data_IF_220581108183
#
_entry.id   IF_220581108183
#
_cell.length_a   1.000
_cell.length_b   1.000
_cell.length_c   1.000
_cell.angle_alpha   90.00
_cell.angle_beta   90.00
_cell.angle_gamma   90.00
#
_symmetry.space_group_name_H-M   'P 1'
#
loop_
_entity.id
_entity.type
_entity.pdbx_description
1 polymer ?
#
# COMPACT_ATOMS: atom_id res chain seq x y z
N UNK A 1 101.33 31.68 58.57
CA UNK A 1 100.18 31.26 58.63
C UNK A 1 99.10 33.09 58.82
N UNK A 2 98.47 33.55 58.35
CA UNK A 2 97.52 34.45 58.59
C UNK A 2 96.61 34.17 59.71
N UNK A 3 96.64 35.34 60.93
CA UNK A 3 95.60 34.89 61.63
C UNK A 3 94.48 35.09 61.06
N UNK A 4 93.57 34.51 61.12
CA UNK A 4 92.34 34.30 60.40
C UNK A 4 91.62 34.81 61.87
N UNK A 5 91.64 36.19 62.11
CA UNK A 5 90.85 36.37 63.22
C UNK A 5 89.34 36.96 62.92
N UNK A 6 88.38 36.44 63.71
CA UNK A 6 86.62 36.10 63.82
C UNK A 6 86.29 37.38 63.23
N UNK A 7 85.08 37.66 62.36
CA UNK A 7 84.96 39.31 61.41
C UNK A 7 83.97 39.65 62.60
N UNK A 8 84.56 41.28 62.73
CA UNK A 8 84.15 42.19 63.87
C UNK A 8 83.65 43.21 62.89
N UNK A 9 82.48 43.40 63.17
CA UNK A 9 81.36 45.24 62.37
C UNK A 9 82.20 45.95 63.73
N UNK A 10 82.62 47.27 62.65
CA UNK A 10 82.38 48.28 63.58
C UNK A 10 81.18 48.38 64.43
N UNK A 11 81.44 49.51 65.22
CA UNK A 11 79.93 49.67 66.30
C UNK A 11 79.02 50.72 64.92
N UNK A 12 79.66 51.65 63.76
CA UNK A 12 78.93 52.36 62.89
C UNK A 12 77.95 51.32 61.66
N UNK A 13 78.68 49.99 61.71
CA UNK A 13 78.21 49.02 60.36
C UNK A 13 77.02 48.21 61.31
N UNK A 14 77.27 47.52 62.88
CA UNK A 14 76.44 47.01 63.83
C UNK A 14 74.74 48.00 64.01
N UNK A 15 74.88 49.23 64.15
CA UNK A 15 73.71 50.42 64.00
C UNK A 15 73.19 50.45 62.42
N UNK A 16 73.91 50.41 61.69
CA UNK A 16 73.76 50.53 60.42
C UNK A 16 72.56 49.21 59.83
N UNK A 17 73.46 48.21 60.10
CA UNK A 17 72.75 46.90 59.55
C UNK A 17 71.51 46.71 60.39
N UNK A 18 71.58 47.27 61.72
CA UNK A 18 70.22 46.87 62.67
C UNK A 18 69.30 47.94 62.40
N UNK A 19 69.45 49.02 61.61
CA UNK A 19 68.70 49.76 60.98
C UNK A 19 68.08 49.88 59.98
N UNK A 20 69.10 49.72 58.80
CA UNK A 20 69.05 49.01 57.54
C UNK A 20 67.65 47.57 57.28
N UNK A 21 68.26 46.42 58.35
CA UNK A 21 67.52 45.33 58.68
C UNK A 21 66.00 45.59 59.07
N UNK A 22 65.84 46.81 59.71
CA UNK A 22 64.62 47.22 60.54
C UNK A 22 64.55 46.43 61.67
N UNK A 23 65.55 45.60 62.25
CA UNK A 23 65.59 45.02 63.44
C UNK A 23 65.60 45.99 65.04
N UNK A 24 66.05 47.27 64.85
CA UNK A 24 66.03 48.06 66.23
C UNK A 24 66.97 49.37 65.78
N UNK A 25 66.37 50.00 66.45
CA UNK A 25 67.29 51.91 66.81
C UNK A 25 68.06 51.70 67.93
N UNK A 26 69.60 51.87 67.52
CA UNK A 26 70.35 51.44 68.27
C UNK A 26 71.49 52.46 68.47
N UNK A 27 71.75 52.87 69.55
CA UNK A 27 73.02 54.45 69.74
C UNK A 27 74.43 53.73 69.73
N UNK A 28 75.49 54.32 69.72
CA UNK A 28 76.86 54.43 70.12
C UNK A 28 76.47 53.99 71.75
N UNK A 29 76.00 55.22 72.04
CA UNK A 29 76.56 54.73 73.45
C UNK A 29 75.51 53.39 74.22
N UNK A 30 74.87 52.92 73.78
CA UNK A 30 73.62 52.07 74.32
C UNK A 30 74.82 50.75 73.44
N UNK A 31 75.92 50.76 72.61
CA UNK A 31 76.90 49.84 72.29
C UNK A 31 77.94 49.81 73.19
N UNK A 32 78.50 51.21 73.49
CA UNK A 32 79.47 51.33 74.86
C UNK A 32 78.98 50.82 75.79
N UNK A 33 77.67 51.60 76.55
CA UNK A 33 77.48 50.77 77.63
C UNK A 33 75.99 50.07 77.98
N UNK A 34 76.34 49.07 77.16
CA UNK A 34 74.81 48.10 77.19
C UNK A 34 74.58 47.39 78.64
N UNK A 35 73.28 47.75 78.71
CA UNK A 35 72.55 47.28 79.75
C UNK A 35 71.35 46.39 79.45
N UNK A 36 71.30 45.19 80.23
CA UNK A 36 70.76 43.97 80.31
C UNK A 36 69.38 43.83 79.72
N UNK A 37 68.63 44.98 80.06
CA UNK A 37 67.29 44.94 79.05
C UNK A 37 67.31 45.51 77.74
N UNK A 38 68.38 46.12 77.32
CA UNK A 38 68.60 47.00 75.88
C UNK A 38 69.11 45.63 75.34
N UNK A 39 69.91 44.85 76.01
CA UNK A 39 70.85 43.45 75.53
C UNK A 39 70.26 42.15 75.49
N UNK A 40 69.19 42.61 76.19
CA UNK A 40 67.90 40.97 75.99
C UNK A 40 66.57 41.20 74.92
N UNK A 41 66.44 42.51 74.98
CA UNK A 41 65.89 43.18 73.90
C UNK A 41 66.52 43.05 72.38
N UNK A 42 67.53 43.64 72.31
CA UNK A 42 68.50 43.05 70.90
C UNK A 42 68.20 41.87 70.56
N UNK A 43 68.90 41.44 71.50
CA UNK A 43 69.05 40.04 70.77
C UNK A 43 67.40 38.81 70.42
N UNK A 44 66.33 39.63 71.88
CA UNK A 44 65.40 39.40 70.86
C UNK A 44 64.56 39.54 69.75
N UNK A 45 64.99 40.64 69.26
CA UNK A 45 64.51 41.29 68.26
C UNK A 45 65.25 40.64 67.01
N UNK A 46 66.76 40.26 66.78
CA UNK A 46 67.87 39.88 65.91
C UNK A 46 67.47 38.13 65.99
N UNK A 47 66.99 37.65 66.95
CA UNK A 47 66.24 36.30 66.59
C UNK A 47 65.30 35.98 66.22
N UNK A 48 63.85 37.22 66.49
CA UNK A 48 62.46 36.68 65.83
C UNK A 48 63.09 36.99 63.79
N UNK A 49 64.28 37.81 64.16
CA UNK A 49 64.07 38.59 62.22
C UNK A 49 64.63 37.29 61.41
N UNK A 50 65.88 36.58 62.09
CA UNK A 50 66.89 35.42 61.97
C UNK A 50 65.49 34.35 61.35
N UNK A 51 64.30 34.00 62.30
CA UNK A 51 63.22 33.01 62.39
C UNK A 51 63.89 32.04 63.67
N UNK A 52 64.66 32.62 64.48
CA UNK A 52 64.83 31.39 65.58
C UNK A 52 63.92 31.70 66.97
N UNK A 53 63.31 32.61 66.63
CA UNK A 53 62.08 32.71 67.68
C UNK A 53 60.69 32.96 67.17
N UNK A 54 59.59 32.81 67.78
CA UNK A 54 58.27 33.24 66.81
C UNK A 54 58.17 34.74 67.94
N UNK A 55 57.23 35.53 66.81
CA UNK A 55 57.08 36.67 67.75
C UNK A 55 56.56 36.75 69.24
N UNK A 56 55.78 35.61 69.15
CA UNK A 56 54.70 35.50 70.55
C UNK A 56 55.94 34.88 71.25
N UNK A 57 57.10 35.02 71.18
CA UNK A 57 58.38 34.03 72.54
C UNK A 57 57.78 34.90 73.92
N UNK A 58 57.17 36.35 73.93
CA UNK A 58 57.09 36.48 75.55
C UNK A 58 56.23 35.57 76.20
N UNK A 59 55.16 34.54 75.66
CA UNK A 59 54.58 34.14 76.16
C UNK A 59 55.29 32.44 76.75
N UNK A 60 55.40 32.50 77.99
CA UNK A 60 55.96 31.28 78.61
C UNK A 60 55.11 29.93 78.56
N UNK A 61 55.35 28.62 78.19
CA UNK A 61 54.21 27.95 78.49
C UNK A 61 53.58 27.48 79.60
N UNK A 62 52.81 27.47 80.19
CA UNK A 62 52.43 27.36 81.31
C UNK A 62 52.62 25.97 82.08
N UNK A 63 52.79 25.05 81.31
CA UNK A 63 52.72 23.52 81.60
C UNK A 63 54.31 23.45 82.03
N UNK A 64 55.22 24.13 81.54
CA UNK A 64 56.91 24.04 82.44
C UNK A 64 56.93 24.61 83.57
N UNK A 65 56.07 25.70 83.76
CA UNK A 65 55.82 26.61 84.84
C UNK A 65 55.08 25.62 85.87
N UNK A 66 54.01 25.13 85.87
CA UNK A 66 53.38 23.98 86.92
C UNK A 66 54.39 23.34 87.63
N UNK A 67 55.55 22.94 86.87
CA UNK A 67 56.34 22.15 88.21
C UNK A 67 57.52 22.88 88.57
N UNK A 68 57.54 24.42 88.83
CA UNK A 68 57.78 25.07 89.62
C UNK A 68 57.05 25.30 90.95
N UNK A 69 57.50 25.17 92.35
CA UNK A 69 56.61 26.11 93.64
C UNK A 69 56.82 27.15 93.26
N UNK A 70 55.60 27.68 93.22
CA UNK A 70 55.68 29.15 93.50
C UNK A 70 55.54 29.60 91.76
N UNK A 71 54.73 29.57 90.47
CA UNK A 71 54.95 29.66 89.16
C UNK A 71 55.26 31.11 88.90
N UNK A 72 54.98 32.08 89.55
CA UNK A 72 54.43 33.60 88.95
C UNK A 72 55.99 34.23 89.92
N UNK A 73 56.84 33.71 90.30
CA UNK A 73 58.08 34.19 90.90
C UNK A 73 58.60 33.64 89.54
N UNK A 74 59.01 32.87 89.45
CA UNK A 74 60.05 32.26 88.03
C UNK A 74 59.52 32.92 86.45
N UNK A 75 58.56 33.73 86.10
CA UNK A 75 58.68 33.77 84.75
C UNK A 75 59.82 34.14 84.22
N UNK A 76 60.07 35.64 84.39
CA UNK A 76 61.50 36.26 84.54
C UNK A 76 62.53 35.48 84.32
N UNK A 77 62.79 34.54 85.25
CA UNK A 77 64.12 33.57 85.04
C UNK A 77 63.60 32.67 84.52
N UNK A 78 62.64 32.50 83.97
CA UNK A 78 62.46 30.74 82.73
C UNK A 78 62.51 31.97 81.14
N UNK A 79 61.94 32.91 81.32
CA UNK A 79 62.03 33.68 79.91
C UNK A 79 63.50 33.83 79.81
N UNK A 80 64.34 34.50 80.76
CA UNK A 80 66.03 35.06 80.70
C UNK A 80 66.60 33.52 79.96
N UNK A 81 66.49 32.30 80.82
CA UNK A 81 66.73 30.99 80.90
C UNK A 81 66.52 30.60 79.30
N UNK A 82 65.45 30.99 78.57
CA UNK A 82 65.43 30.46 77.62
C UNK A 82 65.68 31.47 76.33
N UNK A 83 66.24 32.55 76.68
CA UNK A 83 66.79 33.70 75.82
C UNK A 83 67.86 33.35 75.60
N UNK A 84 68.85 32.65 76.86
CA UNK A 84 70.55 32.53 76.78
C UNK A 84 70.45 31.47 76.26
N UNK A 85 69.83 30.08 76.70
CA UNK A 85 69.39 29.10 75.65
C UNK A 85 69.55 29.32 74.08
N UNK A 86 68.72 30.28 73.83
CA UNK A 86 68.62 30.16 72.37
C UNK A 86 69.57 31.04 71.75
N UNK A 87 70.62 32.32 72.34
CA UNK A 87 71.43 32.94 71.61
C UNK A 87 72.52 31.60 71.85
N UNK A 88 72.79 30.87 73.14
CA UNK A 88 74.08 30.33 73.30
C UNK A 88 74.04 29.01 72.07
N UNK A 89 72.60 28.38 71.84
CA UNK A 89 72.46 27.61 70.62
C UNK A 89 72.73 28.21 68.93
N UNK A 90 72.42 29.29 68.95
CA UNK A 90 72.51 29.95 67.20
C UNK A 90 74.32 30.50 67.62
N UNK A 91 74.62 31.02 68.40
CA UNK A 91 76.21 31.75 68.51
C UNK A 91 77.34 30.67 68.65
N UNK A 92 76.82 28.92 69.32
CA UNK A 92 77.58 27.95 68.90
C UNK A 92 77.11 27.20 67.61
N UNK A 93 76.15 27.09 66.42
CA UNK A 93 76.31 27.05 65.37
C UNK A 93 77.06 28.18 64.25
N UNK A 94 77.35 29.18 64.70
CA UNK A 94 77.85 30.44 64.42
C UNK A 94 79.65 30.21 64.49
N UNK A 95 79.77 28.79 64.66
CA UNK A 95 81.18 28.87 65.21
C UNK A 95 82.20 29.73 66.08
N UNK A 96 81.80 30.74 66.76
CA UNK A 96 82.16 32.01 67.37
C UNK A 96 83.46 31.72 68.10
N UNK A 97 83.56 32.15 68.24
CA UNK A 97 85.60 31.35 69.20
C UNK A 97 85.52 31.96 70.67
N UNK A 98 84.48 32.74 70.75
CA UNK A 98 84.39 32.92 72.43
C UNK A 98 82.41 32.22 72.66
N UNK A 99 82.84 31.24 73.71
CA UNK A 99 81.63 30.69 74.33
C UNK A 99 80.81 31.96 75.30
N UNK A 100 79.13 32.16 74.15
CA UNK A 100 78.10 32.84 74.90
C UNK A 100 77.74 32.28 76.87
N UNK A 101 77.67 32.98 77.68
CA UNK A 101 77.74 32.68 78.76
C UNK A 101 76.47 33.66 79.25
N UNK A 102 75.43 33.53 80.66
CA UNK A 102 74.77 34.17 81.06
C UNK A 102 74.80 35.60 81.71
N UNK A 103 76.33 35.43 81.75
CA UNK A 103 76.98 36.86 81.98
C UNK A 103 76.66 37.91 80.62
N UNK A 104 76.80 37.48 79.72
CA UNK A 104 76.69 38.23 78.59
C UNK A 104 75.31 38.70 78.22
N UNK A 105 74.47 38.70 79.21
CA UNK A 105 72.90 39.40 79.40
C UNK A 105 73.02 40.34 80.87
N UNK A 106 73.48 39.57 81.62
CA UNK A 106 72.84 40.18 83.12
C UNK A 106 73.82 40.54 83.50
N UNK A 107 75.70 41.18 83.17
CA UNK A 107 76.24 42.04 83.12
C UNK A 107 76.86 42.28 81.62
N UNK A 108 76.27 42.71 80.97
CA UNK A 108 76.84 42.46 79.18
C UNK A 108 78.45 43.46 79.29
N UNK A 109 79.21 43.47 78.62
CA UNK A 109 80.35 43.65 78.07
C UNK A 109 80.68 44.44 76.72
N UNK A 110 81.10 45.39 76.46
CA UNK A 110 81.22 46.15 75.20
C UNK A 110 81.76 45.27 73.95
N UNK A 111 83.16 44.61 74.40
CA UNK A 111 83.98 43.74 73.95
C UNK A 111 83.43 42.21 73.28
N UNK A 112 82.48 41.87 74.42
CA UNK A 112 81.66 40.72 73.92
C UNK A 112 80.27 40.86 73.54
N UNK A 113 79.68 41.99 73.79
CA UNK A 113 78.43 42.28 72.66
C UNK A 113 78.46 42.58 71.34
N UNK A 114 80.03 43.07 70.93
CA UNK A 114 80.36 43.58 69.89
C UNK A 114 80.78 42.35 68.93
N UNK A 115 81.67 41.73 69.59
CA UNK A 115 81.28 40.35 69.40
C UNK A 115 80.37 39.39 68.89
N UNK A 116 79.69 39.48 69.58
CA UNK A 116 78.51 38.42 69.31
C UNK A 116 77.40 39.00 68.45
N UNK A 117 77.05 40.39 68.86
CA UNK A 117 76.45 40.98 67.10
C UNK A 117 76.87 40.90 66.20
N UNK A 118 78.18 41.06 65.94
CA UNK A 118 78.76 40.95 64.63
C UNK A 118 78.81 39.62 64.26
N UNK A 119 79.22 38.26 65.08
CA UNK A 119 79.10 37.25 64.50
C UNK A 119 77.52 36.79 63.86
N UNK A 120 76.13 37.52 64.61
CA UNK A 120 74.57 37.25 64.33
C UNK A 120 74.52 38.18 63.07
N UNK A 121 74.79 39.21 63.08
CA UNK A 121 74.67 40.68 62.00
C UNK A 121 75.25 39.91 60.87
N UNK A 122 76.60 39.35 60.68
CA UNK A 122 77.43 39.16 59.52
C UNK A 122 76.20 37.56 59.19
N UNK A 123 75.75 36.66 60.18
CA UNK A 123 74.85 35.45 59.52
C UNK A 123 73.59 36.34 59.01
N UNK A 124 73.05 37.51 59.50
CA UNK A 124 71.59 37.50 58.79
C UNK A 124 72.25 38.29 57.23
N UNK A 125 73.14 39.22 57.27
CA UNK A 125 73.69 39.60 55.77
C UNK A 125 73.76 38.22 55.16
N UNK A 126 74.23 37.41 55.54
CA UNK A 126 74.47 36.14 54.26
C UNK A 126 72.65 35.57 54.51
N UNK A 127 72.10 35.55 55.57
CA UNK A 127 70.99 34.72 55.16
C UNK A 127 70.04 36.03 54.06
N UNK A 128 70.03 37.48 53.84
CA UNK A 128 69.49 38.02 53.14
C UNK A 128 69.97 38.14 51.70
N UNK A 129 71.35 38.11 51.64
CA UNK A 129 71.81 37.51 50.40
C UNK A 129 71.57 36.32 50.02
N UNK A 130 71.42 35.28 50.66
CA UNK A 130 71.13 33.69 49.74
C UNK A 130 69.27 34.00 49.81
N UNK A 131 68.26 34.76 50.68
CA UNK A 131 67.48 34.60 50.49
C UNK A 131 67.04 35.72 49.03
N UNK A 132 67.53 36.59 49.21
CA UNK A 132 67.78 37.40 47.67
C UNK A 132 67.65 36.64 46.45
N UNK A 133 68.77 35.62 46.18
CA UNK A 133 69.64 34.96 45.82
C UNK A 133 68.21 33.73 45.24
N UNK A 134 67.27 33.16 46.44
CA UNK A 134 66.66 32.14 46.18
C UNK A 134 64.88 32.81 45.93
N UNK A 135 64.86 34.21 45.94
CA UNK A 135 63.47 34.84 45.66
C UNK A 135 62.56 34.38 44.38
N UNK A 136 63.22 34.28 43.01
CA UNK A 136 62.67 34.02 41.86
C UNK A 136 61.85 32.21 42.00
N UNK A 137 62.65 31.87 42.88
CA UNK A 137 61.80 30.17 43.13
C UNK A 137 61.42 30.58 44.64
N UNK A 138 60.61 31.32 45.29
CA UNK A 138 59.83 31.37 45.95
C UNK A 138 58.77 32.19 45.36
N UNK A 139 58.98 33.32 44.44
CA UNK A 139 57.71 33.80 43.72
C UNK A 139 57.27 32.62 43.00
N UNK A 140 57.50 32.24 41.92
CA UNK A 140 57.52 30.63 41.32
C UNK A 140 56.83 29.45 41.87
N UNK A 141 56.53 29.28 43.38
CA UNK A 141 56.63 28.68 43.90
C UNK A 141 54.98 29.32 44.76
N UNK A 142 54.73 30.42 45.08
CA UNK A 142 53.37 31.41 45.21
C UNK A 142 52.60 30.76 43.93
N UNK A 143 52.94 31.38 42.42
CA UNK A 143 52.42 30.99 41.01
C UNK A 143 51.87 29.75 41.33
N UNK A 144 52.33 28.85 41.85
CA UNK A 144 52.03 27.71 41.60
C UNK A 144 51.32 26.99 42.24
N UNK A 145 51.12 27.96 43.69
CA UNK A 145 49.96 27.52 44.39
C UNK A 145 48.49 27.95 44.22
N UNK A 146 49.27 29.25 43.68
CA UNK A 146 47.54 29.80 43.29
C UNK A 146 47.06 29.47 42.39
N UNK A 147 47.85 28.84 41.03
CA UNK A 147 47.36 28.42 39.82
C UNK A 147 46.51 26.83 40.63
N UNK A 148 47.57 26.37 41.89
CA UNK A 148 46.81 24.99 42.55
C UNK A 148 45.63 25.05 42.60
N UNK A 149 45.16 26.45 43.71
CA UNK A 149 44.00 26.99 44.31
C UNK A 149 43.08 27.26 43.03
N UNK A 150 42.90 27.76 42.05
CA UNK A 150 42.28 28.20 41.60
C UNK A 150 41.93 26.72 40.25
N UNK A 151 42.40 25.74 40.27
CA UNK A 151 42.11 24.23 39.46
C UNK A 151 41.47 23.91 40.72
N UNK A 152 41.70 23.75 42.01
CA UNK A 152 40.93 23.08 43.04
C UNK A 152 39.55 23.65 42.91
N UNK A 153 39.30 25.13 43.20
CA UNK A 153 38.60 25.86 42.96
C UNK A 153 37.78 25.26 41.81
N UNK A 154 37.91 25.12 40.37
CA UNK A 154 37.47 24.50 39.43
C UNK A 154 37.16 23.18 39.22
N UNK A 155 37.94 22.67 40.17
CA UNK A 155 37.27 21.10 39.93
C UNK A 155 36.33 20.83 40.74
N UNK A 156 35.93 22.08 41.87
CA UNK A 156 35.03 22.14 43.05
C UNK A 156 33.30 22.40 41.86
N UNK A 157 33.62 23.43 41.44
CA UNK A 157 32.66 23.64 40.51
C UNK A 157 32.28 22.76 39.70
N UNK A 158 32.86 22.27 38.81
CA UNK A 158 32.69 21.08 38.01
C UNK A 158 32.24 20.26 38.61
N UNK A 159 32.70 19.52 39.46
CA UNK A 159 31.58 18.51 40.19
C UNK A 159 30.32 18.76 41.03
N UNK A 160 30.08 19.78 41.27
CA UNK A 160 28.51 20.59 41.07
C UNK A 160 27.99 20.47 40.34
N UNK A 161 28.29 21.01 39.24
CA UNK A 161 27.23 21.12 37.79
C UNK A 161 27.35 19.06 37.55
N UNK A 162 28.28 18.29 37.58
CA UNK A 162 27.90 17.13 37.32
C UNK A 162 26.99 16.32 38.24
N UNK A 163 27.13 17.06 39.36
CA UNK A 163 25.92 16.25 40.37
C UNK A 163 24.49 16.84 39.95
N UNK A 164 24.14 18.43 39.95
CA UNK A 164 23.13 18.84 39.40
C UNK A 164 22.53 17.94 37.65
N UNK A 165 23.16 17.97 36.74
CA UNK A 165 23.52 17.26 35.57
C UNK A 165 22.38 15.36 35.66
N UNK A 166 23.11 15.28 36.76
CA UNK A 166 22.67 13.58 37.00
C UNK A 166 21.27 13.72 37.57
N UNK A 167 21.18 14.60 38.43
CA UNK A 167 20.21 15.52 39.33
C UNK A 167 18.76 15.18 38.12
N UNK A 168 19.49 16.00 37.33
CA UNK A 168 17.96 16.57 36.21
C UNK A 168 17.70 15.23 35.84
N UNK A 169 18.70 14.67 35.24
CA UNK A 169 18.47 13.43 34.41
C UNK A 169 18.14 12.25 35.02
N UNK A 170 18.02 12.12 36.38
CA UNK A 170 17.43 10.85 36.96
C UNK A 170 15.53 11.69 37.63
N UNK A 171 15.27 12.68 37.57
CA UNK A 171 14.30 13.63 37.21
C UNK A 171 13.21 13.33 36.08
N UNK A 172 14.11 13.36 35.03
CA UNK A 172 13.77 12.83 33.59
C UNK A 172 13.46 11.49 33.27
N UNK A 173 14.48 10.79 33.95
CA UNK A 173 14.74 9.09 33.61
C UNK A 173 12.93 8.63 33.70
N UNK A 174 12.38 8.95 34.79
CA UNK A 174 10.77 8.32 34.86
C UNK A 174 10.15 8.93 33.68
N UNK A 175 9.74 9.70 33.47
CA UNK A 175 8.91 9.93 32.25
C UNK A 175 9.52 10.04 31.03
N UNK A 176 10.79 9.29 30.54
CA UNK A 176 10.81 9.10 29.24
C UNK A 176 10.92 7.12 29.55
N UNK A 177 10.71 6.86 30.33
CA UNK A 177 9.94 5.63 30.53
C UNK A 177 8.71 5.43 30.18
N UNK A 178 8.24 6.35 30.82
CA UNK A 178 6.76 6.45 30.67
C UNK A 178 6.39 6.74 29.29
N UNK A 179 7.30 7.53 28.53
CA UNK A 179 6.64 8.08 27.10
C UNK A 179 7.04 6.54 26.10
N UNK A 180 8.27 5.98 26.83
CA UNK A 180 8.63 4.79 25.99
C UNK A 180 7.79 3.32 25.92
N UNK A 181 7.07 3.10 27.24
CA UNK A 181 5.89 2.53 27.35
C UNK A 181 4.66 2.60 26.09
N UNK A 182 4.37 4.14 26.46
CA UNK A 182 3.25 4.93 25.55
C UNK A 182 3.22 4.37 24.20
N UNK A 183 4.65 4.64 23.90
CA UNK A 183 5.54 4.26 22.36
C UNK A 183 4.93 3.02 22.48
N UNK A 184 5.20 2.00 23.02
CA UNK A 184 5.09 0.41 22.60
C UNK A 184 3.57 -0.04 23.18
N UNK A 185 2.88 0.77 23.30
CA UNK A 185 1.52 0.22 24.18
C UNK A 185 0.57 0.79 22.64
N UNK A 186 1.25 2.05 22.21
CA UNK A 186 0.66 2.82 20.76
C UNK A 186 0.59 1.48 19.66
N UNK A 187 1.76 1.22 19.57
CA UNK A 187 2.79 -0.08 18.59
C UNK A 187 1.76 -0.93 18.61
N UNK A 188 1.81 -1.76 19.84
CA UNK A 188 0.85 -2.95 19.77
C UNK A 188 -0.36 -2.71 19.39
N UNK A 189 -0.98 -1.37 19.76
CA UNK A 189 -2.61 -1.08 19.11
C UNK A 189 -2.43 -1.16 18.02
N UNK A 190 -1.34 -0.31 17.12
CA UNK A 190 -1.74 0.18 15.72
C UNK A 190 -2.18 -1.37 14.99
N UNK A 191 -0.43 -2.47 15.61
CA UNK A 191 -0.84 -3.96 14.76
C UNK A 191 -1.69 -4.55 14.76
N UNK A 192 -2.45 -4.65 16.26
CA UNK A 192 -3.77 -5.09 16.69
C UNK A 192 -4.81 -5.04 16.13
N UNK A 193 -5.14 -3.48 15.33
CA UNK A 193 -6.38 -2.83 14.76
C UNK A 193 -6.04 -2.97 13.06
N UNK A 194 -4.47 -3.03 12.92
CA UNK A 194 -4.11 -3.52 11.39
C UNK A 194 -4.51 -5.04 11.21
N UNK A 195 -4.49 -5.66 12.18
CA UNK A 195 -4.79 -7.38 11.43
C UNK A 195 -6.16 -7.48 12.14
N UNK A 196 -6.98 -6.85 12.72
CA UNK A 196 -8.46 -6.86 12.71
C UNK A 196 -8.78 -6.00 11.18
N UNK A 197 -8.35 -5.48 10.74
CA UNK A 197 -9.24 -4.49 10.02
C UNK A 197 -8.71 -5.56 8.52
N UNK A 198 -7.35 -5.82 8.58
CA UNK A 198 -7.44 -7.22 7.50
C UNK A 198 -8.56 -8.49 7.60
N UNK A 199 -8.60 -9.15 8.61
CA UNK A 199 -10.12 -9.90 8.89
C UNK A 199 -11.25 -9.50 8.79
N UNK A 200 -11.43 -8.53 9.06
CA UNK A 200 -13.25 -7.68 8.22
C UNK A 200 -12.90 -7.61 6.89
N UNK A 201 -11.96 -6.93 6.35
CA UNK A 201 -11.44 -7.09 4.81
C UNK A 201 -11.88 -8.14 4.41
N UNK A 202 -11.64 -9.01 4.73
CA UNK A 202 -11.42 -10.94 4.20
C UNK A 202 -12.84 -11.07 4.63
N UNK A 203 -13.66 -11.07 5.99
CA UNK A 203 -15.54 -11.17 6.39
C UNK A 203 -15.62 -10.73 4.91
N UNK A 204 -15.65 -9.35 4.66
CA UNK A 204 -16.70 -8.63 4.25
C UNK A 204 -16.50 -9.26 2.10
N UNK A 205 -15.47 -9.44 1.71
CA UNK A 205 -15.00 -10.02 0.67
C UNK A 205 -16.19 -11.54 0.70
N UNK A 206 -15.37 -11.98 1.50
CA UNK A 206 -16.52 -13.32 1.81
C UNK A 206 -18.27 -13.23 1.71
N UNK A 207 -18.46 -12.39 2.77
CA UNK A 207 -19.59 -11.87 2.61
C UNK A 207 -20.30 -11.28 0.91
N UNK A 208 -19.58 -10.69 0.57
CA UNK A 208 -19.95 -10.27 -0.78
C UNK A 208 -19.88 -10.77 -1.87
N UNK A 209 -18.91 -11.95 -2.09
CA UNK A 209 -19.19 -13.30 -2.65
C UNK A 209 -20.05 -14.07 -2.63
N UNK A 210 -20.68 -14.56 -1.61
CA UNK A 210 -22.10 -14.98 -1.18
C UNK A 210 -23.10 -14.29 -1.63
N UNK A 211 -23.15 -12.98 -1.32
CA UNK A 211 -24.19 -12.65 -1.80
C UNK A 211 -24.57 -12.43 -3.29
N UNK A 212 -23.59 -12.35 -3.81
CA UNK A 212 -23.90 -12.30 -5.84
C UNK A 212 -23.85 -14.23 -5.72
N UNK A 213 -23.49 -15.30 -5.17
CA UNK A 213 -23.79 -16.52 -5.14
C UNK A 213 -25.45 -16.38 -5.25
N UNK A 214 -25.98 -15.77 -4.24
CA UNK A 214 -27.59 -15.96 -3.84
C UNK A 214 -28.07 -15.16 -4.67
N UNK A 215 -27.88 -13.64 -5.07
CA UNK A 215 -28.66 -13.26 -6.44
C UNK A 215 -28.18 -14.13 -7.35
N UNK A 216 -27.25 -14.54 -7.91
CA UNK A 216 -27.25 -15.79 -9.14
C UNK A 216 -28.27 -16.64 -8.56
N UNK A 217 -28.13 -17.42 -7.82
CA UNK A 217 -29.55 -18.76 -7.38
C UNK A 217 -30.63 -17.85 -7.47
N UNK A 218 -31.04 -16.90 -7.00
CA UNK A 218 -32.19 -16.62 -7.21
C UNK A 218 -32.73 -16.00 -9.12
N UNK A 219 -31.72 -15.55 -9.56
CA UNK A 219 -32.27 -15.10 -10.83
C UNK A 219 -32.36 -16.62 -11.78
N UNK A 220 -31.31 -17.29 -11.67
CA UNK A 220 -31.50 -18.82 -11.85
C UNK A 220 -33.02 -19.84 -11.45
N UNK A 221 -33.59 -19.71 -10.46
CA UNK A 221 -34.87 -19.91 -9.79
C UNK A 221 -35.95 -19.25 -10.65
N UNK A 222 -35.48 -18.08 -10.22
CA UNK A 222 -36.88 -17.11 -11.31
C UNK A 222 -37.05 -17.50 -12.70
N UNK A 223 -35.73 -17.50 -13.62
CA UNK A 223 -35.79 -18.34 -14.70
C UNK A 223 -36.35 -19.66 -15.01
N UNK A 224 -36.27 -20.65 -13.90
CA UNK A 224 -36.69 -21.78 -14.08
C UNK A 224 -38.18 -21.87 -13.96
N UNK A 225 -38.87 -20.83 -12.88
CA UNK A 225 -39.82 -20.71 -12.91
C UNK A 225 -40.70 -20.02 -13.65
N UNK A 226 -40.00 -19.21 -14.64
CA UNK A 226 -40.78 -19.23 -15.75
C UNK A 226 -40.96 -19.78 -16.91
N UNK A 227 -40.09 -21.00 -16.84
CA UNK A 227 -39.75 -22.10 -17.39
C UNK A 227 -40.76 -22.80 -17.16
N UNK A 228 -40.81 -22.99 -16.05
CA UNK A 228 -41.61 -23.85 -15.54
C UNK A 228 -43.73 -23.50 -15.85
N UNK A 229 -43.30 -22.25 -15.80
CA UNK A 229 -44.76 -21.58 -15.47
C UNK A 229 -45.42 -22.24 -17.41
N UNK A 230 -44.62 -21.33 -18.09
CA UNK A 230 -44.50 -21.68 -19.44
C UNK A 230 -44.74 -22.92 -20.23
N UNK A 231 -43.96 -24.08 -19.01
CA UNK A 231 -44.26 -25.23 -19.83
C UNK A 231 -45.62 -25.98 -19.45
N UNK A 232 -46.01 -25.18 -17.61
CA UNK A 232 -47.65 -25.63 -17.42
C UNK A 232 -48.69 -25.34 -18.23
N UNK A 233 -48.33 -24.11 -18.91
CA UNK A 233 -49.62 -23.34 -19.74
C UNK A 233 -49.39 -23.97 -21.39
N UNK A 234 -48.24 -24.18 -21.85
CA UNK A 234 -47.94 -25.68 -22.89
C UNK A 234 -49.06 -26.65 -22.49
N UNK A 235 -49.08 -27.44 -21.14
CA UNK A 235 -49.90 -28.60 -20.72
C UNK A 235 -51.08 -28.45 -21.11
N UNK A 236 -51.39 -27.19 -20.19
CA UNK A 236 -52.75 -26.84 -19.84
C UNK A 236 -53.76 -26.46 -21.31
N UNK A 237 -52.73 -26.07 -22.57
CA UNK A 237 -53.38 -25.89 -23.59
C UNK A 237 -53.50 -27.50 -24.31
N UNK A 238 -52.81 -28.32 -23.82
CA UNK A 238 -53.09 -29.67 -24.41
C UNK A 238 -54.41 -30.62 -23.74
N UNK A 239 -54.38 -30.22 -22.92
CA UNK A 239 -55.69 -30.67 -21.61
C UNK A 239 -56.67 -30.40 -22.33
N UNK A 240 -57.93 -31.32 -22.46
CA UNK A 240 -59.12 -31.00 -23.26
C UNK A 240 -60.35 -30.56 -22.02
N UNK A 241 -60.55 -28.71 -22.00
CA UNK A 241 -60.85 -28.66 -21.26
C UNK A 241 -62.46 -28.82 -20.42
N UNK A 242 -63.04 -29.85 -21.51
CA UNK A 242 -64.03 -30.43 -21.12
C UNK A 242 -64.79 -31.40 -21.97
N UNK A 243 -64.58 -32.85 -21.40
CA UNK A 243 -64.54 -34.06 -21.36
C UNK A 243 -65.94 -34.38 -22.30
N UNK A 244 -66.68 -33.99 -21.48
CA UNK A 244 -68.01 -34.05 -21.68
C UNK A 244 -68.78 -33.35 -22.87
N UNK A 245 -68.01 -32.69 -23.39
CA UNK A 245 -68.35 -32.19 -24.20
C UNK A 245 -67.86 -32.54 -25.87
N UNK A 246 -66.88 -33.26 -25.27
CA UNK A 246 -66.08 -33.58 -26.63
C UNK A 246 -66.59 -35.10 -26.58
N UNK A 247 -66.94 -35.64 -25.77
CA UNK A 247 -67.42 -36.86 -25.62
C UNK A 247 -69.03 -36.95 -26.45
N UNK A 248 -69.97 -36.14 -25.92
CA UNK A 248 -71.23 -35.74 -26.76
C UNK A 248 -71.40 -35.46 -28.20
N UNK A 249 -69.93 -34.54 -28.49
CA UNK A 249 -70.36 -34.58 -29.74
C UNK A 249 -69.70 -35.42 -30.54
N UNK A 250 -69.05 -36.64 -30.16
CA UNK A 250 -68.73 -37.74 -30.57
C UNK A 250 -69.68 -38.72 -30.80
N UNK A 251 -70.83 -38.96 -29.68
CA UNK A 251 -71.78 -39.95 -29.37
C UNK A 251 -73.09 -39.23 -30.86
N UNK A 252 -72.95 -38.15 -31.17
CA UNK A 252 -73.65 -36.94 -31.89
C UNK A 252 -73.40 -37.29 -33.25
N UNK A 253 -71.54 -37.62 -33.49
CA UNK A 253 -71.23 -37.99 -35.01
C UNK A 253 -71.52 -39.45 -34.81
N UNK A 254 -71.35 -40.20 -33.81
CA UNK A 254 -71.83 -41.76 -33.97
C UNK A 254 -73.83 -41.78 -34.53
N UNK A 255 -74.43 -40.85 -34.30
CA UNK A 255 -76.20 -40.82 -34.56
C UNK A 255 -75.93 -40.69 -35.88
N UNK A 256 -75.58 -39.39 -36.26
CA UNK A 256 -75.68 -39.25 -37.64
C UNK A 256 -74.66 -40.08 -38.80
N UNK A 257 -74.48 -40.81 -38.42
CA UNK A 257 -73.49 -41.91 -38.86
C UNK A 257 -74.06 -43.10 -39.03
N UNK A 258 -74.95 -43.57 -37.77
CA UNK A 258 -76.02 -44.24 -38.25
C UNK A 258 -77.30 -43.78 -39.10
N UNK A 259 -77.71 -42.75 -38.85
CA UNK A 259 -79.01 -42.24 -39.81
C UNK A 259 -78.69 -41.83 -41.16
N UNK A 260 -77.29 -41.30 -41.69
CA UNK A 260 -76.84 -42.01 -42.99
C UNK A 260 -76.83 -43.22 -43.61
N UNK A 261 -76.62 -44.00 -42.83
CA UNK A 261 -76.73 -45.34 -42.97
C UNK A 261 -78.35 -46.04 -43.32
N UNK A 262 -78.94 -45.78 -42.35
CA UNK A 262 -80.41 -46.16 -42.57
C UNK A 262 -81.13 -45.78 -43.65
N UNK A 263 -80.63 -44.26 -44.20
CA UNK A 263 -81.23 -43.63 -45.19
C UNK A 263 -80.81 -43.88 -46.55
N UNK A 264 -78.92 -44.57 -46.54
CA UNK A 264 -78.35 -45.18 -47.73
C UNK A 264 -79.18 -46.57 -47.79
N UNK A 265 -79.93 -47.14 -46.89
CA UNK A 265 -80.74 -48.37 -46.69
C UNK A 265 -81.73 -48.49 -47.45
N UNK A 266 -82.80 -47.38 -47.53
CA UNK A 266 -84.17 -46.53 -47.56
C UNK A 266 -84.30 -46.36 -49.00
N UNK A 267 -82.72 -45.64 -49.52
CA UNK A 267 -82.56 -45.69 -50.80
C UNK A 267 -82.64 -46.24 -52.18
N UNK A 268 -81.49 -47.59 -50.88
CA UNK A 268 -81.35 -48.87 -51.84
C UNK A 268 -82.97 -49.52 -51.92
N UNK A 269 -83.55 -50.01 -50.82
CA UNK A 269 -85.07 -50.57 -51.36
C UNK A 269 -85.79 -49.44 -52.52
N UNK A 270 -86.00 -47.70 -52.50
CA UNK A 270 -86.24 -47.25 -53.50
C UNK A 270 -85.80 -47.69 -54.63
N UNK A 271 -84.84 -47.90 -55.18
CA UNK A 271 -84.08 -47.75 -56.44
C UNK A 271 -84.82 -49.57 -56.46
N UNK A 272 -84.58 -50.46 -55.69
CA UNK A 272 -85.10 -51.68 -56.14
C UNK A 272 -86.46 -51.63 -56.83
N UNK A 273 -87.27 -50.97 -55.71
CA UNK A 273 -88.30 -50.86 -56.69
C UNK A 273 -88.99 -50.29 -57.27
N UNK A 274 -88.26 -48.94 -58.11
CA UNK A 274 -87.94 -49.09 -59.14
C UNK A 274 -87.82 -49.64 -60.30
N UNK A 275 -86.90 -50.39 -60.21
CA UNK A 275 -86.28 -51.54 -61.17
C UNK A 275 -87.52 -52.42 -61.53
N UNK A 276 -87.69 -52.95 -60.14
CA UNK A 276 -89.17 -53.73 -60.31
C UNK A 276 -90.34 -53.12 -61.41
N UNK A 277 -90.54 -51.89 -61.20
CA UNK A 277 -91.31 -51.37 -62.06
C UNK A 277 -91.25 -51.04 -63.84
N UNK A 278 -89.62 -51.37 -64.06
CA UNK A 278 -89.56 -50.98 -65.32
C UNK A 278 -89.14 -52.41 -65.60
N UNK A 279 -88.77 -53.18 -64.76
CA UNK A 279 -88.98 -55.08 -65.15
C UNK A 279 -90.61 -55.24 -65.84
N UNK A 280 -91.73 -54.76 -65.17
CA UNK A 280 -93.18 -54.95 -65.62
C UNK A 280 -93.34 -54.22 -67.00
N UNK A 281 -93.14 -52.99 -66.91
CA UNK A 281 -93.47 -51.94 -68.54
C UNK A 281 -92.61 -52.48 -69.80
N UNK A 282 -90.92 -52.85 -68.98
CA UNK A 282 -90.03 -53.89 -70.74
C UNK A 282 -91.55 -55.03 -70.69
N UNK A 283 -92.13 -55.97 -69.54
CA UNK A 283 -92.64 -57.28 -70.68
C UNK A 283 -93.77 -56.62 -71.40
N UNK A 284 -94.70 -55.30 -70.59
CA UNK A 284 -95.93 -55.16 -71.71
C UNK A 284 -95.26 -54.27 -73.30
N UNK A 285 -94.12 -53.55 -73.02
CA UNK A 285 -93.43 -53.19 -74.52
C UNK A 285 -93.17 -54.76 -75.56
N UNK A 286 -92.81 -55.88 -74.55
CA UNK A 286 -92.61 -57.14 -75.87
C UNK A 286 -93.53 -57.55 -76.15
N UNK A 287 -95.42 -57.91 -75.58
CA UNK A 287 -96.31 -58.31 -76.27
C UNK A 287 -96.56 -57.49 -77.28
N UNK A 288 -96.67 -56.75 -77.23
CA UNK A 288 -97.39 -55.44 -78.84
C UNK A 288 -96.38 -55.39 -79.75
N UNK A 289 -95.35 -55.93 -79.58
CA UNK A 289 -94.51 -55.49 -80.41
C UNK A 289 -94.50 -56.96 -82.26
N UNK A 290 -94.65 -58.29 -81.32
CA UNK A 290 -95.17 -59.68 -82.38
C UNK A 290 -96.25 -59.09 -83.06
N UNK A 291 -97.35 -58.19 -82.63
CA UNK A 291 -98.93 -58.39 -83.47
C UNK A 291 -98.60 -57.42 -84.54
N UNK A 292 -97.33 -57.04 -84.91
CA UNK A 292 -96.80 -55.39 -86.03
C UNK A 292 -97.10 -56.04 -87.14
N UNK A 293 -96.05 -56.96 -87.48
CA UNK A 293 -95.18 -57.53 -88.80
C UNK A 293 -95.79 -58.44 -89.25
N UNK A 294 -96.90 -58.48 -89.46
CA UNK A 294 -97.63 -59.30 -90.63
C UNK A 294 -98.17 -58.70 -91.53
N UNK A 295 -98.44 -57.77 -92.06
CA UNK A 295 -99.30 -56.63 -93.18
C UNK A 295 -98.56 -56.26 -94.06
N UNK A 296 -97.27 -55.59 -93.54
CA UNK A 296 -96.58 -54.61 -94.70
C UNK A 296 -96.15 -55.63 -95.92
N UNK A 297 -95.26 -56.41 -95.86
CA UNK A 297 -94.51 -57.37 -96.79
C UNK A 297 -95.22 -57.80 -97.86
N UNK A 298 -96.91 -57.57 -97.34
CA UNK A 298 -97.79 -58.89 -98.76
C UNK A 298 -97.98 -57.56 -100.06
N UNK A 299 -97.88 -56.65 -100.21
CA UNK A 299 -98.42 -55.88 -101.44
C UNK A 299 -97.02 -55.40 -101.88
N UNK A 300 -96.00 -55.77 -101.97
CA UNK A 300 -95.20 -55.14 -102.90
C UNK A 300 -94.59 -55.68 -104.07
N UNK A 301 -94.58 -57.06 -103.53
CA UNK A 301 -93.99 -58.56 -104.45
C UNK A 301 -94.93 -58.68 -105.62
N UNK A 302 -96.23 -58.60 -105.74
CA UNK A 302 -97.20 -58.74 -107.03
C UNK A 302 -96.78 -57.86 -107.58
N UNK A 303 -96.29 -56.41 -107.58
CA UNK A 303 -96.36 -55.21 -108.67
C UNK A 303 -95.35 -55.53 -109.23
N UNK A 304 -94.35 -55.63 -109.00
CA UNK A 304 -93.12 -55.82 -109.52
C UNK A 304 -92.73 -56.45 -110.73
N UNK A 305 -92.95 -58.22 -110.93
CA UNK A 305 -92.85 -58.65 -112.03
C UNK A 305 -94.10 -58.91 -113.09
N UNK A 306 -95.22 -57.63 -112.53
CA UNK A 306 -96.05 -57.21 -113.52
C UNK A 306 -95.84 -56.38 -114.49
N UNK A 307 -94.66 -55.29 -114.32
CA UNK A 307 -94.11 -53.78 -115.24
C UNK A 307 -92.69 -55.00 -115.71
N UNK A 308 -92.62 -55.99 -115.11
CA UNK A 308 -90.99 -56.69 -115.68
C UNK A 308 -91.21 -57.58 -117.14
N UNK A 309 -92.75 -57.96 -117.12
CA UNK A 309 -93.18 -58.65 -118.77
C UNK A 309 -93.31 -56.87 -119.37
N UNK A 310 -93.68 -56.00 -118.93
CA UNK A 310 -94.14 -54.26 -119.93
C UNK A 310 -92.62 -54.17 -120.16
N UNK A 311 -91.69 -54.02 -119.79
CA UNK A 311 -90.29 -53.92 -119.93
C UNK A 311 -89.72 -54.34 -121.69
N UNK A 312 -90.42 -55.72 -121.42
CA UNK A 312 -89.41 -56.56 -122.65
C UNK A 312 -90.27 -56.26 -123.66
N UNK A 313 -91.91 -55.76 -124.11
CA UNK A 313 -92.54 -55.49 -124.94
C UNK A 313 -92.07 -54.65 -125.38
N UNK A 314 -91.78 -53.74 -124.51
CA UNK A 314 -91.03 -52.64 -125.11
C UNK A 314 -89.91 -52.71 -125.81
N UNK A 315 -88.70 -53.45 -125.46
CA UNK A 315 -87.74 -53.58 -126.11
C UNK A 315 -87.89 -54.04 -127.80
N UNK A 316 -88.77 -54.51 -127.77
CA UNK A 316 -89.59 -55.33 -128.85
C UNK A 316 -89.89 -53.94 -130.22
N UNK A 317 -90.40 -52.80 -129.01
CA UNK A 317 -90.64 -52.01 -130.53
C UNK A 317 -90.07 -50.88 -130.64
N UNK A 318 -88.66 -50.60 -129.76
CA UNK A 318 -87.59 -49.49 -129.97
C UNK A 318 -86.55 -50.15 -131.07
N UNK A 319 -86.80 -50.63 -131.90
CA UNK A 319 -85.44 -51.26 -132.90
C UNK A 319 -86.64 -51.25 -134.52
N UNK A 320 -87.26 -51.76 -134.76
CA UNK A 320 -88.47 -51.13 -135.98
C UNK A 320 -88.77 -50.21 -136.15
N UNK A 321 -88.78 -48.98 -135.52
CA UNK A 321 -88.50 -47.49 -135.86
C UNK A 321 -87.08 -47.11 -136.05
N UNK A 322 -86.09 -47.55 -135.98
CA UNK A 322 -84.59 -46.77 -136.51
C UNK A 322 -84.62 -47.12 -137.92
N UNK A 323 -85.73 -47.83 -138.92
CA UNK A 323 -85.50 -47.55 -140.49
C UNK A 323 -86.18 -46.91 -141.45
N UNK A 324 -86.83 -45.67 -140.31
CA UNK A 324 -87.44 -44.25 -141.29
C UNK A 324 -86.43 -43.02 -140.90
N UNK A 325 -85.19 -43.06 -139.87
CA UNK A 325 -84.92 -41.96 -139.86
C UNK A 325 -83.35 -41.74 -140.48
N UNK A 326 -82.86 -42.39 -141.88
CA UNK A 326 -81.94 -42.45 -142.64
C UNK A 326 -81.92 -42.11 -143.86
N UNK A 327 -83.49 -43.24 -144.49
CA UNK A 327 -83.56 -43.20 -145.95
C UNK A 327 -83.58 -42.08 -146.54
N UNK A 328 -82.82 -41.28 -146.19
CA UNK A 328 -82.90 -39.46 -146.46
C UNK A 328 -81.13 -39.15 -146.75
N UNK A 329 -80.49 -40.06 -146.69
CA UNK A 329 -78.99 -39.76 -147.59
C UNK A 329 -79.20 -41.35 -148.50
N UNK A 330 -80.42 -41.22 -149.10
CA UNK A 330 -80.47 -42.10 -150.55
C UNK A 330 -79.44 -41.43 -151.34
N UNK A 331 -79.16 -42.52 -152.48
CA UNK A 331 -78.63 -41.92 -153.74
C UNK A 331 -77.30 -40.85 -153.59
N UNK A 332 -76.23 -40.83 -153.15
CA UNK A 332 -74.81 -40.67 -153.87
C UNK A 332 -73.82 -41.86 -153.94
N UNK A 333 -73.87 -42.81 -154.57
CA UNK A 333 -72.61 -43.16 -155.31
C UNK A 333 -72.14 -44.69 -154.16
N UNK A 334 -72.04 -45.46 -154.44
CA UNK A 334 -71.02 -46.48 -155.08
C UNK A 334 -69.63 -45.72 -154.98
N UNK A 335 -68.91 -46.65 -153.90
CA UNK A 335 -67.86 -47.10 -153.69
C UNK A 335 -67.09 -47.28 -152.19
N UNK A 336 -66.27 -47.90 -152.04
CA UNK A 336 -64.80 -48.19 -151.06
C UNK A 336 -64.24 -47.42 -149.94
N UNK A 337 -64.22 -47.64 -148.82
CA UNK A 337 -63.11 -47.67 -147.94
C UNK A 337 -62.94 -46.48 -146.86
N UNK A 338 -62.85 -47.11 -145.59
CA UNK A 338 -62.20 -46.23 -144.29
C UNK A 338 -62.09 -45.51 -143.42
N UNK A 339 -61.51 -45.27 -142.07
CA UNK A 339 -61.61 -44.37 -141.12
C UNK A 339 -61.70 -44.33 -139.51
N UNK A 340 -60.78 -43.64 -138.90
CA UNK A 340 -60.58 -44.14 -137.79
C UNK A 340 -60.39 -42.89 -136.00
N UNK A 341 -60.73 -43.52 -134.81
CA UNK A 341 -60.57 -42.55 -133.68
C UNK A 341 -60.53 -41.22 -132.72
N UNK A 342 -60.84 -41.34 -131.38
CA UNK A 342 -60.33 -40.69 -130.25
C UNK A 342 -60.78 -39.44 -129.19
N UNK A 343 -60.42 -39.26 -128.33
CA UNK A 343 -60.33 -38.00 -126.43
C UNK A 343 -61.35 -37.36 -126.51
N UNK A 344 -61.33 -36.23 -125.48
CA UNK A 344 -60.97 -36.22 -123.73
C UNK A 344 -61.50 -34.54 -123.03
N UNK A 345 -60.79 -34.79 -121.89
CA UNK A 345 -60.89 -33.30 -121.01
C UNK A 345 -61.84 -33.07 -120.27
N UNK A 346 -62.43 -31.78 -118.90
CA UNK A 346 -61.26 -30.80 -117.63
C UNK A 346 -62.04 -30.04 -116.91
N UNK A 347 -61.93 -29.65 -115.50
CA UNK A 347 -61.59 -29.63 -114.43
C UNK A 347 -61.49 -28.03 -113.75
N UNK A 348 -61.13 -27.99 -111.90
CA UNK A 348 -60.74 -26.76 -111.39
C UNK A 348 -61.40 -25.71 -110.00
N UNK A 349 -60.64 -25.83 -108.93
CA UNK A 349 -60.62 -24.49 -108.12
C UNK A 349 -61.40 -23.39 -107.90
N UNK A 350 -61.40 -22.66 -106.49
CA UNK A 350 -60.55 -21.09 -105.93
C UNK A 350 -60.60 -20.82 -104.35
N UNK A 351 -60.23 -19.59 -104.27
CA UNK A 351 -59.30 -19.21 -103.07
C UNK A 351 -59.46 -16.99 -101.97
N UNK A 352 -58.67 -16.90 -101.48
CA UNK A 352 -58.31 -15.61 -100.92
C UNK A 352 -59.30 -14.75 -100.30
N UNK A 353 -58.95 -13.71 -99.62
CA UNK A 353 -57.49 -12.87 -99.15
C UNK A 353 -57.88 -12.46 -97.12
N UNK A 354 -57.46 -11.54 -96.49
CA UNK A 354 -56.56 -10.42 -96.67
C UNK A 354 -57.06 -9.08 -95.75
N UNK A 355 -56.79 -8.30 -95.21
CA UNK A 355 -55.33 -7.65 -95.05
C UNK A 355 -55.55 -6.49 -93.63
N UNK A 356 -54.74 -5.76 -93.12
CA UNK A 356 -52.91 -5.85 -92.71
C UNK A 356 -52.64 -4.15 -92.07
N UNK A 357 -52.66 -3.89 -90.97
CA UNK A 357 -51.22 -2.69 -90.87
C UNK A 357 -50.95 -2.48 -89.43
N UNK A 358 -49.97 -2.55 -88.87
CA UNK A 358 -48.27 -2.09 -88.56
C UNK A 358 -48.65 -0.70 -87.59
N UNK A 359 -47.54 -0.63 -86.88
CA UNK A 359 -46.21 -0.80 -86.66
C UNK A 359 -45.92 -0.79 -84.91
N UNK A 360 -44.67 -0.90 -84.43
CA UNK A 360 -43.58 -0.92 -84.53
C UNK A 360 -42.61 -1.63 -83.10
N UNK A 361 -41.51 -2.19 -82.95
CA UNK A 361 -39.68 -1.58 -82.66
C UNK A 361 -39.95 -0.47 -81.76
N UNK A 362 -38.70 -0.28 -80.93
CA UNK A 362 -37.85 -1.54 -80.95
C UNK A 362 -37.06 -1.37 -79.86
N UNK A 363 -35.94 -2.41 -79.73
CA UNK A 363 -34.96 -3.01 -78.61
C UNK A 363 -33.81 -2.06 -78.09
N UNK A 364 -33.66 -2.25 -76.74
CA UNK A 364 -32.56 -2.99 -76.28
C UNK A 364 -32.33 -3.95 -75.07
#
# INVERSE_FOLDING_TARGET
MSKFDYPRLPRREIIGVLAESQIASVSDADLLNPSPDFTSNLYTQILIHIGCLQEDYGLVEFADLEQLENPDLHVDSVRMMNLFKKIKEVISALDCPKKFTLKDLIKPEADRTELFLSAVLNFCLHKDTRMNLLRPAVEDLTLLDEQRQELEARILQLNTDISEFNESREREMPLIQEVDTKIKELRQSISALNNHQMSLKSTFRKKKDAAKEMDEKISSAEFALVQSAQENASLRSKIVQSPDKLQRALEEKKAVQVEAKDAERVAMQSFHKKTAILEVYTKELSSLLEAGTVHVKGMASKKMTKHLKQMQTLQEQMNSGKQVEKDVKVLKVKNSDDGVLDKSLEVKLHEQQGRGGSSSLSLS
#
